data_IF_893997368113
#
_entry.id   IF_893997368113
#
_cell.length_a   1.000
_cell.length_b   1.000
_cell.length_c   1.000
_cell.angle_alpha   90.00
_cell.angle_beta   90.00
_cell.angle_gamma   90.00
#
_symmetry.space_group_name_H-M   'P 1'
#
loop_
_entity.id
_entity.type
_entity.pdbx_description
1 polymer ?
#
# COMPACT_ATOMS: atom_id res chain seq x y z
N UNK A 1 -1.14 -6.37 -0.84
CA UNK A 1 0.00 -7.01 -1.16
C UNK A 1 1.53 -6.27 -0.67
N UNK A 2 2.59 -7.07 0.21
CA UNK A 2 3.80 -6.54 0.84
C UNK A 2 4.71 -7.54 -0.60
N UNK A 3 5.50 -6.42 -1.09
CA UNK A 3 6.68 -7.26 -1.97
C UNK A 3 7.97 -6.52 -1.28
N UNK A 4 8.66 -6.97 -0.68
CA UNK A 4 9.95 -6.48 -0.07
C UNK A 4 11.04 -6.29 -1.28
N UNK A 5 11.32 -7.22 -2.46
CA UNK A 5 11.91 -7.40 -3.13
C UNK A 5 12.01 -6.37 -4.09
N UNK A 6 10.84 -5.94 -4.60
CA UNK A 6 10.63 -4.77 -5.38
C UNK A 6 10.23 -3.45 -4.79
N UNK A 7 10.38 -3.64 -3.14
CA UNK A 7 9.93 -2.27 -2.46
C UNK A 7 8.66 -1.20 -2.33
N UNK A 8 7.86 -2.52 -2.85
CA UNK A 8 6.00 -1.93 -3.09
C UNK A 8 4.59 -2.40 -2.17
N UNK A 9 4.50 -1.62 -2.35
CA UNK A 9 2.63 -2.24 -2.08
C UNK A 9 1.43 -2.04 -2.50
N UNK A 10 0.70 -3.62 -3.23
CA UNK A 10 -0.09 -3.71 -4.31
C UNK A 10 -1.34 -3.34 -3.03
N UNK A 11 -2.21 -2.12 -3.64
CA UNK A 11 -3.75 -2.17 -3.25
C UNK A 11 -4.25 -2.45 -4.04
N UNK A 12 -5.39 -3.76 -3.97
CA UNK A 12 -6.24 -4.05 -4.82
C UNK A 12 -7.30 -3.49 -3.97
N UNK A 13 -8.14 -2.92 -5.17
CA UNK A 13 -9.25 -2.40 -4.39
C UNK A 13 -10.26 -3.30 -5.67
N UNK A 14 -11.80 -3.03 -4.87
CA UNK A 14 -12.61 -3.47 -5.53
C UNK A 14 -13.74 -2.81 -6.37
N UNK A 15 -13.33 -2.54 -7.72
CA UNK A 15 -13.73 -1.32 -8.79
C UNK A 15 -14.73 -2.42 -9.74
N UNK A 16 -15.84 -1.94 -9.77
CA UNK A 16 -16.77 -2.58 -10.84
C UNK A 16 -17.43 -3.72 -11.05
N UNK A 17 -17.15 -4.74 -9.77
CA UNK A 17 -17.11 -6.55 -10.01
C UNK A 17 -15.73 -6.94 -10.21
N UNK A 18 -14.72 -6.19 -10.35
CA UNK A 18 -13.76 -6.86 -10.31
C UNK A 18 -12.43 -6.22 -9.20
N UNK A 19 -11.58 -7.31 -9.25
CA UNK A 19 -10.30 -5.97 -8.27
C UNK A 19 -9.05 -5.18 -9.48
N UNK A 20 -8.49 -4.11 -8.97
CA UNK A 20 -7.76 -3.35 -9.64
C UNK A 20 -7.23 -2.95 -8.62
N UNK A 21 -5.22 -3.20 -9.54
CA UNK A 21 -4.32 -3.63 -8.56
C UNK A 21 -3.24 -1.50 -9.07
N UNK A 22 -3.50 -1.21 -7.82
CA UNK A 22 -2.51 -0.09 -7.47
C UNK A 22 -1.66 -0.30 -6.17
N UNK A 23 0.09 0.46 -7.25
CA UNK A 23 0.84 0.44 -6.44
C UNK A 23 1.10 1.38 -5.84
N UNK A 24 1.59 1.37 -4.32
CA UNK A 24 2.28 2.21 -3.80
C UNK A 24 3.56 2.02 -3.69
N UNK A 25 4.74 3.12 -3.67
CA UNK A 25 6.40 2.71 -3.31
C UNK A 25 6.68 4.37 -2.99
N UNK A 26 7.74 4.09 -2.18
CA UNK A 26 8.98 4.86 -1.38
C UNK A 26 7.05 5.90 -0.62
N UNK A 27 7.74 6.97 -0.16
CA UNK A 27 6.80 7.72 0.71
C UNK A 27 5.23 8.08 0.03
N UNK A 28 5.19 7.61 -0.76
CA UNK A 28 3.76 8.01 -1.02
C UNK A 28 2.75 7.34 -0.60
N UNK A 29 2.07 8.17 -0.19
CA UNK A 29 0.79 7.71 1.28
C UNK A 29 -0.18 7.00 0.76
N UNK A 30 -0.61 5.67 1.19
CA UNK A 30 -1.17 5.08 0.52
C UNK A 30 -2.88 5.18 0.72
N UNK A 31 -3.42 5.79 -0.66
CA UNK A 31 -4.87 6.22 -0.05
C UNK A 31 -5.83 4.94 0.15
N UNK A 32 -6.49 5.10 1.65
CA UNK A 32 -7.59 4.11 1.67
C UNK A 32 -8.88 4.50 1.41
N UNK A 33 -9.60 3.59 1.06
CA UNK A 33 -11.02 3.86 1.07
C UNK A 33 -12.08 3.63 2.25
N UNK A 34 -11.45 2.38 2.81
CA UNK A 34 -12.17 2.17 4.11
C UNK A 34 -11.75 2.62 5.49
N UNK A 35 -10.24 2.98 5.77
CA UNK A 35 -10.14 3.98 6.79
C UNK A 35 -9.66 5.12 6.48
N UNK A 36 -10.83 6.12 7.14
CA UNK A 36 -10.28 7.79 7.17
C UNK A 36 -9.42 7.70 7.81
N UNK A 37 -8.14 8.16 7.60
CA UNK A 37 -6.90 8.35 8.25
C UNK A 37 -5.76 7.82 8.26
N UNK A 38 -5.94 6.42 7.40
CA UNK A 38 -4.73 5.66 6.98
C UNK A 38 -4.23 6.82 6.64
N UNK A 39 -2.87 7.10 7.14
CA UNK A 39 -1.67 7.66 6.62
C UNK A 39 -0.20 6.94 6.45
N UNK A 40 0.19 5.76 5.82
CA UNK A 40 1.45 4.92 6.20
C UNK A 40 1.65 5.10 5.03
N UNK A 41 2.69 5.15 4.11
CA UNK A 41 3.67 5.20 3.09
C UNK A 41 3.98 3.74 2.73
N UNK A 42 4.38 3.15 2.04
CA UNK A 42 5.02 1.99 1.44
C UNK A 42 6.29 1.53 2.16
N UNK A 43 7.11 2.61 1.84
CA UNK A 43 8.46 2.80 2.82
C UNK A 43 8.69 2.57 4.62
N UNK A 44 7.54 3.17 4.96
CA UNK A 44 7.08 3.25 6.70
C UNK A 44 6.86 1.42 6.85
N UNK A 45 5.50 1.18 6.18
CA UNK A 45 5.48 -0.45 5.82
C UNK A 45 5.89 -1.11 5.91
N UNK A 46 7.36 -1.52 4.95
CA UNK A 46 9.02 -2.01 4.68
C UNK A 46 9.36 -1.88 5.68
N UNK A 47 9.59 -0.65 6.23
CA UNK A 47 10.71 -0.54 7.11
C UNK A 47 9.98 -1.04 8.78
N UNK A 48 8.29 -1.55 8.77
CA UNK A 48 8.34 -1.92 10.00
C UNK A 48 9.22 -3.45 11.03
N UNK A 49 9.60 -2.95 12.34
CA UNK A 49 9.77 -4.25 13.01
C UNK A 49 11.50 -4.06 12.60
N UNK A 50 12.19 -3.66 11.58
CA UNK A 50 13.32 -3.66 11.42
C UNK A 50 14.05 -2.44 12.29
N UNK A 51 15.00 -3.61 13.64
CA UNK A 51 15.79 -2.63 14.73
C UNK A 51 16.71 -3.07 14.31
#
# INVERSE_FOLDING_TARGET
IIDPEMQQVTLCLWVNGQYEDTLYQGDTPIQSTVVSGFDLSAAQILAFGQN
#
